data_IF_240657239019
#
_entry.id   IF_240657239019
#
_cell.length_a   1.000
_cell.length_b   1.000
_cell.length_c   1.000
_cell.angle_alpha   90.00
_cell.angle_beta   90.00
_cell.angle_gamma   90.00
#
_symmetry.space_group_name_H-M   'P 1'
#
loop_
_entity.id
_entity.type
_entity.pdbx_description
1 polymer ?
#
# COMPACT_ATOMS: atom_id res chain seq x y z
N UNK A 1 -3.15 -26.42 5.33
CA UNK A 1 -2.63 -27.71 5.54
C UNK A 1 -2.93 -28.07 7.15
N UNK A 2 -3.37 -29.78 7.21
CA UNK A 2 -3.85 -29.71 8.08
C UNK A 2 -3.74 -29.64 9.87
N UNK A 3 -4.58 -29.48 10.88
CA UNK A 3 -4.46 -29.61 12.34
C UNK A 3 -4.78 -31.40 12.47
N UNK A 4 -3.33 -31.89 13.29
CA UNK A 4 -3.39 -32.98 14.10
C UNK A 4 -3.59 -32.73 15.68
N UNK A 5 -4.80 -33.01 15.95
CA UNK A 5 -5.19 -33.24 17.21
C UNK A 5 -4.84 -34.78 17.40
N UNK A 6 -4.51 -35.30 18.60
CA UNK A 6 -4.66 -36.47 19.36
C UNK A 6 -3.46 -36.09 20.18
N UNK A 7 -3.24 -36.57 21.47
CA UNK A 7 -3.82 -37.31 21.85
C UNK A 7 -3.51 -37.88 23.81
N UNK A 8 -3.86 -37.29 24.84
CA UNK A 8 -3.37 -37.10 26.15
C UNK A 8 -4.00 -39.01 26.53
N UNK A 9 -2.88 -39.81 26.65
CA UNK A 9 -2.74 -41.42 27.10
C UNK A 9 -2.51 -40.98 28.73
N UNK A 10 -3.35 -41.28 29.79
CA UNK A 10 -3.03 -41.57 31.20
C UNK A 10 -2.05 -42.02 31.30
N UNK A 11 -1.07 -41.64 32.06
CA UNK A 11 -0.24 -42.56 32.66
C UNK A 11 -0.17 -42.29 33.83
N UNK A 12 -0.87 -43.85 34.29
CA UNK A 12 -0.32 -44.33 35.87
C UNK A 12 -0.10 -43.93 37.16
N UNK A 13 -0.46 -43.72 37.85
CA UNK A 13 0.27 -42.94 39.25
C UNK A 13 1.26 -43.87 39.46
N UNK A 14 2.62 -44.27 39.30
CA UNK A 14 3.87 -45.01 40.02
C UNK A 14 3.78 -44.41 41.32
N UNK A 15 3.05 -45.26 42.43
CA UNK A 15 3.37 -44.96 43.78
C UNK A 15 4.89 -45.20 44.13
N UNK A 16 5.84 -44.45 44.25
CA UNK A 16 6.96 -43.86 44.45
C UNK A 16 7.38 -43.82 46.15
N UNK A 17 8.00 -44.93 46.85
CA UNK A 17 8.29 -45.37 47.93
C UNK A 17 9.11 -44.46 49.07
N UNK A 18 8.25 -43.83 49.89
CA UNK A 18 9.47 -43.19 51.32
C UNK A 18 10.35 -43.89 51.17
N UNK A 19 11.86 -43.33 50.62
CA UNK A 19 13.03 -43.35 50.97
C UNK A 19 14.26 -42.79 50.79
N UNK A 20 14.34 -41.85 51.87
CA UNK A 20 15.76 -40.93 51.98
C UNK A 20 16.97 -41.16 51.73
N UNK A 21 17.23 -40.85 50.07
CA UNK A 21 18.68 -41.40 49.71
C UNK A 21 19.31 -39.92 49.42
N UNK A 22 20.22 -39.12 49.80
CA UNK A 22 21.01 -37.86 49.95
C UNK A 22 21.33 -38.14 48.77
N UNK A 23 21.16 -37.56 47.12
CA UNK A 23 21.88 -37.45 46.34
C UNK A 23 22.55 -36.00 46.10
N UNK A 24 23.89 -35.71 46.67
CA UNK A 24 24.24 -34.43 46.81
C UNK A 24 24.77 -33.80 44.99
N UNK A 25 23.89 -33.07 44.84
CA UNK A 25 23.74 -31.88 43.37
C UNK A 25 25.19 -30.93 43.68
N UNK A 26 26.19 -31.26 42.81
CA UNK A 26 27.49 -30.39 42.35
C UNK A 26 26.93 -28.76 41.87
N UNK A 27 27.52 -28.08 42.54
CA UNK A 27 26.95 -26.57 42.68
C UNK A 27 26.84 -25.51 41.49
N UNK A 28 26.50 -25.36 40.68
CA UNK A 28 26.26 -24.71 39.71
C UNK A 28 25.77 -23.19 40.54
N UNK A 29 26.96 -22.42 40.31
CA UNK A 29 27.08 -20.95 41.19
C UNK A 29 25.37 -20.06 40.41
N UNK A 30 24.33 -20.18 40.85
CA UNK A 30 23.09 -19.85 41.19
C UNK A 30 23.22 -18.72 42.15
N UNK A 31 23.73 -17.44 42.54
CA UNK A 31 23.06 -16.57 43.43
C UNK A 31 21.34 -16.39 43.13
N UNK A 32 20.41 -16.18 44.37
CA UNK A 32 19.47 -16.56 43.86
C UNK A 32 19.19 -15.28 43.96
N UNK A 33 18.59 -14.79 42.94
CA UNK A 33 18.05 -13.58 42.46
C UNK A 33 16.83 -13.36 43.04
N UNK A 34 16.85 -11.66 43.94
CA UNK A 34 15.60 -11.21 44.94
C UNK A 34 14.31 -10.96 43.50
N UNK A 35 13.68 -11.19 44.47
CA UNK A 35 12.38 -11.20 43.96
C UNK A 35 12.01 -9.93 43.54
N UNK A 36 11.99 -8.57 43.15
CA UNK A 36 12.15 -7.70 42.34
C UNK A 36 12.91 -7.70 41.48
N UNK A 37 14.23 -8.76 41.26
CA UNK A 37 15.22 -8.45 40.02
C UNK A 37 14.42 -9.59 38.96
N UNK A 38 13.89 -10.62 39.48
CA UNK A 38 12.83 -11.42 39.14
C UNK A 38 11.90 -10.92 38.48
N UNK A 39 11.58 -10.25 38.69
CA UNK A 39 9.86 -9.75 38.15
C UNK A 39 10.47 -8.85 37.00
N UNK A 40 11.54 -7.85 37.64
CA UNK A 40 12.49 -7.06 36.12
C UNK A 40 12.46 -7.64 34.95
N UNK A 41 13.33 -8.61 35.00
CA UNK A 41 13.88 -9.38 33.85
C UNK A 41 13.09 -10.29 33.27
N UNK A 42 11.78 -10.65 33.97
CA UNK A 42 10.65 -11.48 33.59
C UNK A 42 9.95 -10.09 32.47
N UNK A 43 9.61 -8.78 33.00
CA UNK A 43 9.03 -8.24 32.06
C UNK A 43 9.49 -7.63 31.10
N UNK A 44 10.72 -7.04 31.15
CA UNK A 44 11.60 -6.71 30.20
C UNK A 44 11.81 -7.76 29.04
N UNK A 45 11.82 -9.05 29.40
CA UNK A 45 12.24 -10.42 28.60
C UNK A 45 10.68 -10.16 27.73
N UNK A 46 9.70 -10.31 28.11
CA UNK A 46 8.43 -10.40 27.51
C UNK A 46 7.96 -9.44 26.63
N UNK A 47 8.16 -7.90 26.85
CA UNK A 47 8.04 -7.04 26.46
C UNK A 47 9.31 -6.72 25.24
N UNK A 48 10.38 -7.29 25.15
CA UNK A 48 11.88 -7.56 23.97
C UNK A 48 11.23 -8.35 23.07
N UNK A 49 10.55 -9.43 23.60
CA UNK A 49 10.12 -10.12 22.67
C UNK A 49 8.84 -10.24 21.74
N UNK A 50 7.92 -9.53 22.44
CA UNK A 50 6.81 -8.76 22.12
C UNK A 50 6.99 -7.54 21.06
N UNK A 51 7.76 -6.63 21.39
CA UNK A 51 8.28 -5.70 19.91
C UNK A 51 9.14 -6.20 19.17
N UNK A 52 9.78 -7.50 19.03
CA UNK A 52 10.72 -7.80 18.28
C UNK A 52 9.83 -8.56 17.14
N UNK A 53 9.26 -9.75 18.00
CA UNK A 53 7.39 -10.24 17.17
C UNK A 53 6.88 -9.51 15.90
N UNK A 54 6.31 -8.21 16.69
CA UNK A 54 5.65 -6.96 16.02
C UNK A 54 6.35 -6.79 15.15
N UNK A 55 7.63 -5.77 15.35
CA UNK A 55 8.81 -5.72 14.61
C UNK A 55 9.04 -7.33 13.11
N UNK A 56 9.23 -7.92 13.28
CA UNK A 56 9.67 -9.13 12.59
C UNK A 56 7.95 -9.56 11.62
N UNK A 57 6.81 -9.47 12.24
CA UNK A 57 5.46 -9.47 11.32
C UNK A 57 5.16 -8.17 10.16
N UNK A 58 6.10 -6.70 10.44
CA UNK A 58 5.51 -5.85 10.07
C UNK A 58 6.61 -5.74 8.78
N UNK A 59 7.63 -5.96 8.74
CA UNK A 59 9.01 -6.10 7.90
C UNK A 59 8.49 -6.86 6.20
N UNK A 60 7.45 -7.55 6.54
CA UNK A 60 6.76 -8.47 5.36
C UNK A 60 6.21 -7.49 4.64
N UNK A 61 6.71 -6.87 2.83
CA UNK A 61 5.51 -6.25 2.45
C UNK A 61 5.01 -6.88 1.56
N UNK A 62 3.48 -6.40 1.56
CA UNK A 62 2.30 -7.40 0.65
C UNK A 62 3.07 -7.28 -0.52
N UNK A 63 3.29 -8.10 -1.28
CA UNK A 63 3.79 -8.28 -2.56
C UNK A 63 2.21 -8.71 -3.58
N UNK A 64 1.83 -7.22 -4.12
CA UNK A 64 0.64 -7.22 -4.65
C UNK A 64 1.06 -7.20 -6.42
N UNK A 65 2.66 -7.82 -7.01
CA UNK A 65 2.83 -7.17 -8.03
C UNK A 65 1.78 -8.03 -8.83
N UNK A 66 1.62 -8.96 -8.86
CA UNK A 66 1.35 -10.18 -9.71
C UNK A 66 -0.56 -10.06 -9.93
N UNK A 67 -1.22 -9.29 -8.72
CA UNK A 67 -2.89 -9.02 -8.67
C UNK A 67 -2.86 -7.79 -9.54
N UNK A 68 -3.82 -8.19 -10.47
CA UNK A 68 -4.52 -6.90 -11.29
C UNK A 68 -5.51 -6.16 -10.72
N UNK A 69 -5.71 -5.39 -10.09
CA UNK A 69 -6.52 -4.77 -9.39
C UNK A 69 -7.34 -3.85 -10.24
N UNK A 70 -8.83 -4.27 -10.29
CA UNK A 70 -9.74 -3.85 -11.59
C UNK A 70 -10.28 -2.41 -10.81
N UNK A 71 -9.98 -1.26 -11.93
CA UNK A 71 -10.47 -0.31 -11.65
C UNK A 71 -12.09 -0.14 -10.85
N UNK A 72 -12.81 0.83 -10.24
CA UNK A 72 -14.27 0.62 -10.31
C UNK A 72 -14.59 1.87 -10.99
N UNK A 73 -16.15 1.11 -10.79
CA UNK A 73 -16.95 2.44 -12.44
C UNK A 73 -17.26 3.39 -11.60
N UNK A 74 -16.53 4.34 -12.38
CA UNK A 74 -17.12 5.62 -11.65
C UNK A 74 -18.16 6.68 -12.18
N UNK A 75 -19.31 7.29 -11.39
CA UNK A 75 -20.55 7.55 -12.19
C UNK A 75 -19.78 8.97 -13.30
N UNK A 76 -19.22 8.93 -14.33
CA UNK A 76 -19.10 9.93 -15.69
C UNK A 76 -20.15 10.01 -15.95
N UNK A 77 -20.59 11.98 -16.09
CA UNK A 77 -21.57 12.54 -16.40
C UNK A 77 -21.83 11.76 -17.88
N UNK A 78 -21.10 11.61 -18.50
CA UNK A 78 -21.11 11.56 -20.49
C UNK A 78 -21.64 9.79 -20.38
N UNK A 79 -22.19 8.82 -19.24
CA UNK A 79 -22.22 7.75 -19.13
C UNK A 79 -23.46 7.34 -18.33
N UNK A 80 -24.32 8.38 -18.00
CA UNK A 80 -25.23 8.15 -17.22
C UNK A 80 -26.84 7.64 -18.12
N UNK A 81 -26.79 8.30 -19.55
CA UNK A 81 -27.27 7.63 -20.47
C UNK A 81 -27.28 7.38 -21.57
N UNK A 82 -27.22 6.93 -22.51
CA UNK A 82 -27.05 6.75 -23.78
C UNK A 82 -27.13 7.99 -25.04
N UNK A 83 -27.82 9.63 -24.90
CA UNK A 83 -27.59 10.17 -25.06
C UNK A 83 -26.56 11.49 -24.35
N UNK A 84 -26.33 11.52 -23.24
CA UNK A 84 -25.88 11.54 -22.13
C UNK A 84 -24.50 12.38 -23.30
N UNK A 85 -24.25 13.64 -23.24
CA UNK A 85 -22.70 14.67 -23.93
C UNK A 85 -21.76 14.62 -22.87
N UNK A 86 -20.49 14.82 -23.26
CA UNK A 86 -19.36 15.12 -22.54
C UNK A 86 -19.37 16.75 -21.99
N UNK A 87 -18.96 16.93 -20.73
CA UNK A 87 -18.69 18.08 -20.07
C UNK A 87 -17.77 19.12 -20.56
N UNK A 88 -18.05 20.34 -21.49
CA UNK A 88 -17.10 20.78 -22.38
C UNK A 88 -16.77 22.13 -21.36
N UNK A 89 -16.99 22.20 -20.31
CA UNK A 89 -16.19 22.85 -18.69
C UNK A 89 -15.10 21.93 -18.31
N UNK A 90 -15.77 20.79 -18.34
CA UNK A 90 -14.32 19.26 -17.82
C UNK A 90 -13.49 19.53 -19.01
N UNK A 91 -13.84 19.50 -20.45
CA UNK A 91 -12.96 19.44 -21.38
C UNK A 91 -12.07 20.23 -21.69
N UNK A 92 -12.58 21.88 -21.17
CA UNK A 92 -11.52 22.87 -20.73
C UNK A 92 -9.99 22.61 -19.75
N UNK A 93 -10.78 22.80 -18.41
CA UNK A 93 -9.58 22.44 -17.58
C UNK A 93 -9.12 21.15 -17.45
N UNK A 94 -9.55 20.22 -18.19
CA UNK A 94 -8.32 19.37 -18.46
C UNK A 94 -7.59 19.34 -19.41
N UNK A 95 -7.23 20.39 -20.25
CA UNK A 95 -6.80 20.98 -21.21
C UNK A 95 -5.64 21.80 -20.44
N UNK A 96 -6.02 22.19 -19.92
CA UNK A 96 -5.27 23.21 -18.83
C UNK A 96 -4.30 22.51 -18.08
N UNK A 97 -4.70 20.98 -17.73
CA UNK A 97 -4.12 19.74 -17.03
C UNK A 97 -3.05 19.26 -17.65
N UNK A 98 -3.41 18.96 -18.80
CA UNK A 98 -2.83 18.71 -20.28
C UNK A 98 -1.20 19.20 -20.32
N UNK A 99 -1.78 20.48 -20.26
CA UNK A 99 -0.64 21.82 -20.92
C UNK A 99 0.02 22.31 -19.93
N UNK A 100 -0.40 22.04 -18.41
CA UNK A 100 0.26 22.30 -17.09
C UNK A 100 1.17 21.00 -16.75
N UNK A 101 0.75 19.87 -17.00
CA UNK A 101 1.80 19.14 -16.47
C UNK A 101 2.18 17.57 -17.26
N UNK A 102 1.03 17.39 -18.13
CA UNK A 102 1.60 16.08 -19.27
C UNK A 102 2.14 16.71 -20.49
N UNK A 103 1.79 17.76 -20.93
CA UNK A 103 3.13 18.10 -22.46
C UNK A 103 4.17 18.21 -22.22
N UNK A 104 4.87 18.52 -20.69
CA UNK A 104 6.04 18.13 -20.77
C UNK A 104 6.61 16.67 -21.61
N UNK A 105 6.02 15.12 -20.88
CA UNK A 105 6.34 14.17 -21.27
C UNK A 105 5.55 13.35 -22.11
N UNK A 106 4.18 13.94 -22.48
CA UNK A 106 3.38 13.14 -23.45
C UNK A 106 2.97 13.58 -24.68
N UNK A 107 3.37 13.59 -26.18
CA UNK A 107 3.32 13.97 -27.35
C UNK A 107 1.25 13.72 -27.48
N UNK A 108 0.65 15.03 -27.59
CA UNK A 108 -0.83 15.12 -28.13
C UNK A 108 -0.50 14.83 -29.49
N UNK A 109 -0.25 13.84 -30.72
CA UNK A 109 -0.01 13.95 -32.11
C UNK A 109 -1.20 14.09 -33.11
N UNK A 110 -2.85 13.68 -32.03
CA UNK A 110 -3.49 13.29 -33.36
C UNK A 110 -4.59 15.05 -33.04
N UNK A 111 -4.40 15.71 -32.25
CA UNK A 111 -5.12 16.88 -32.08
C UNK A 111 -4.57 17.97 -32.41
N UNK A 112 -4.96 18.78 -33.30
CA UNK A 112 -4.79 20.09 -33.52
C UNK A 112 -5.29 21.08 -33.24
N UNK A 113 -4.73 22.19 -32.35
CA UNK A 113 -5.19 23.12 -32.06
C UNK A 113 -6.78 23.77 -32.74
N UNK A 114 -7.05 23.63 -34.18
CA UNK A 114 -8.13 23.67 -34.28
C UNK A 114 -9.40 23.06 -34.02
N UNK A 115 -9.30 21.92 -33.57
CA UNK A 115 -9.32 20.81 -32.78
C UNK A 115 -10.77 21.32 -31.94
N UNK A 116 -10.13 22.34 -31.22
CA UNK A 116 -10.32 22.86 -29.64
C UNK A 116 -11.50 23.78 -29.95
N UNK A 117 -11.66 24.48 -31.35
CA UNK A 117 -12.85 25.56 -31.68
C UNK A 117 -13.82 25.33 -31.02
N UNK A 118 -14.64 25.66 -30.85
CA UNK A 118 -15.89 25.14 -30.35
C UNK A 118 -16.56 24.44 -29.76
N UNK A 119 -15.26 23.45 -29.27
CA UNK A 119 -16.04 22.36 -28.45
C UNK A 119 -15.21 22.86 -26.87
N UNK A 120 -14.09 23.50 -26.35
CA UNK A 120 -13.54 24.30 -25.51
C UNK A 120 -12.90 25.70 -25.38
N UNK A 121 -12.64 25.68 -26.75
CA UNK A 121 -11.95 27.33 -26.68
C UNK A 121 -12.40 28.05 -28.10
N UNK A 122 -12.79 29.50 -27.83
CA UNK A 122 -12.92 29.98 -29.15
C UNK A 122 -11.48 29.92 -30.30
N UNK A 123 -12.25 30.63 -31.43
CA UNK A 123 -11.17 30.46 -32.58
C UNK A 123 -9.93 31.31 -32.15
N UNK A 124 -10.21 32.51 -31.70
CA UNK A 124 -9.10 33.77 -31.02
C UNK A 124 -8.43 33.28 -29.57
N UNK A 125 -8.82 32.29 -29.44
CA UNK A 125 -8.49 31.99 -27.55
C UNK A 125 -7.72 30.88 -28.61
N UNK A 126 -7.95 29.53 -29.29
CA UNK A 126 -7.43 29.01 -29.95
C UNK A 126 -6.03 29.47 -30.70
N UNK A 127 -6.01 30.06 -31.28
CA UNK A 127 -5.01 30.81 -31.84
C UNK A 127 -3.65 31.27 -31.19
N UNK A 128 -4.67 32.13 -30.03
CA UNK A 128 -3.55 32.73 -28.70
C UNK A 128 -2.80 31.50 -28.56
N UNK A 129 -3.10 30.23 -28.41
CA UNK A 129 -2.46 28.81 -27.73
C UNK A 129 -1.57 28.47 -28.49
N UNK A 130 -2.05 28.56 -29.73
CA UNK A 130 -1.19 28.30 -30.82
C UNK A 130 0.22 29.03 -31.01
N UNK A 131 0.10 30.24 -30.64
CA UNK A 131 1.05 31.48 -31.20
C UNK A 131 2.12 31.61 -29.75
N UNK A 132 1.73 30.67 -28.62
CA UNK A 132 2.22 30.98 -27.42
C UNK A 132 3.59 30.03 -27.19
N UNK A 133 3.08 28.86 -28.50
CA UNK A 133 4.46 27.59 -28.15
C UNK A 133 5.05 27.87 -29.57
N UNK A 134 6.27 28.06 -29.25
CA UNK A 134 6.73 27.99 -30.24
C UNK A 134 7.48 26.41 -31.27
N UNK A 135 6.45 26.54 -31.97
CA UNK A 135 6.83 25.37 -33.31
C UNK A 135 6.23 26.43 -34.41
N UNK A 136 7.13 26.39 -34.95
CA UNK A 136 7.86 26.76 -36.89
C UNK A 136 6.44 26.18 -37.46
N UNK A 137 5.91 24.62 -37.39
CA UNK A 137 5.09 24.07 -38.01
C UNK A 137 3.34 24.40 -37.21
N UNK A 138 3.28 25.36 -36.40
CA UNK A 138 2.14 25.70 -36.00
C UNK A 138 1.52 27.46 -36.44
N UNK A 139 2.28 28.28 -36.99
CA UNK A 139 1.59 29.28 -38.06
C UNK A 139 1.89 28.76 -38.96
N UNK A 140 1.96 27.56 -39.85
CA UNK A 140 1.53 27.13 -41.05
C UNK A 140 0.27 26.08 -41.22
N UNK A 141 -0.30 25.95 -39.93
CA UNK A 141 -1.64 24.92 -40.60
C UNK A 141 -2.93 25.56 -39.31
N UNK A 142 -2.84 26.97 -39.95
CA UNK A 142 -3.79 27.38 -39.53
C UNK A 142 -4.68 27.32 -40.94
#
# INVERSE_FOLDING_TARGET
MAAVVGRFGNASFLRLQSGSLISKTHASTYTPLSRGKKVFFSTVGVVGAGVAGVIYALNESVKASDLVLHPPKLPWPHKETIISSLDHASIRRGYEVYKQVCAACHSLRFIAYRNLVGVSHTEAEAKAEAESVSALFCAVYF
#
